data_IF_019716238450
#
_entry.id   IF_019716238450
#
_cell.length_a   1.000
_cell.length_b   1.000
_cell.length_c   1.000
_cell.angle_alpha   90.00
_cell.angle_beta   90.00
_cell.angle_gamma   90.00
#
_symmetry.space_group_name_H-M   'P 1'
#
loop_
_entity.id
_entity.type
_entity.pdbx_description
1 polymer ?
#
# COMPACT_ATOMS: atom_id res chain seq x y z
N UNK A 1 -8.60 -18.35 -23.49
CA UNK A 1 -9.45 -16.96 -22.88
C UNK A 1 -11.20 -17.07 -22.44
N UNK A 2 -11.26 -16.99 -21.41
CA UNK A 2 -13.27 -17.06 -21.25
C UNK A 2 -13.65 -15.96 -21.67
N UNK A 3 -15.00 -15.63 -21.98
CA UNK A 3 -16.22 -14.54 -22.05
C UNK A 3 -15.75 -13.77 -21.00
N UNK A 4 -16.32 -14.05 -19.81
CA UNK A 4 -16.08 -13.53 -18.21
C UNK A 4 -14.85 -12.82 -18.48
N UNK A 5 -13.93 -13.50 -18.93
CA UNK A 5 -12.53 -12.72 -18.39
C UNK A 5 -12.63 -11.49 -19.42
N UNK A 6 -12.24 -11.77 -20.49
CA UNK A 6 -12.44 -10.37 -21.67
C UNK A 6 -13.46 -9.34 -21.44
N UNK A 7 -14.53 -9.80 -20.76
CA UNK A 7 -15.80 -8.85 -21.07
C UNK A 7 -15.19 -8.26 -19.38
N UNK A 8 -14.68 -8.62 -18.28
CA UNK A 8 -14.34 -7.86 -16.92
C UNK A 8 -13.33 -6.67 -17.03
N UNK A 9 -12.11 -6.68 -17.81
CA UNK A 9 -11.02 -6.05 -18.35
C UNK A 9 -11.33 -4.84 -19.66
N UNK A 10 -12.56 -5.04 -20.14
CA UNK A 10 -13.07 -4.34 -21.47
C UNK A 10 -13.75 -3.28 -20.97
N UNK A 11 -14.84 -3.35 -20.21
CA UNK A 11 -15.21 -2.29 -19.39
C UNK A 11 -15.09 -1.39 -18.07
N UNK A 12 -14.04 -0.31 -18.38
CA UNK A 12 -13.64 0.22 -17.49
C UNK A 12 -14.73 0.97 -16.31
N UNK A 13 -14.03 0.24 -15.08
CA UNK A 13 -15.19 0.65 -13.93
C UNK A 13 -15.28 2.39 -13.43
N UNK A 14 -16.12 2.85 -13.69
CA UNK A 14 -16.21 4.19 -13.41
C UNK A 14 -15.24 4.96 -12.20
N UNK A 15 -14.75 3.89 -11.39
CA UNK A 15 -13.41 4.30 -10.83
C UNK A 15 -12.24 5.50 -11.56
N UNK A 16 -11.85 5.07 -12.61
CA UNK A 16 -10.85 5.34 -13.78
C UNK A 16 -11.37 6.92 -14.34
N UNK A 17 -12.70 7.48 -14.10
CA UNK A 17 -12.89 8.46 -14.72
C UNK A 17 -12.59 9.98 -14.34
N UNK A 18 -11.82 10.58 -15.38
CA UNK A 18 -10.76 11.39 -14.61
C UNK A 18 -9.47 11.57 -14.01
N UNK A 19 -9.14 9.94 -13.90
CA UNK A 19 -8.32 9.71 -12.90
C UNK A 19 -6.77 9.68 -13.85
N UNK A 20 -5.65 9.64 -13.37
CA UNK A 20 -4.74 9.44 -13.43
C UNK A 20 -3.80 8.58 -12.76
N UNK A 21 -2.64 8.62 -12.72
CA UNK A 21 -1.51 7.46 -11.99
C UNK A 21 -0.94 7.99 -11.37
N UNK A 22 -0.47 7.75 -9.82
CA UNK A 22 1.10 8.72 -9.23
C UNK A 22 2.02 7.23 -9.45
N UNK A 23 2.99 7.24 -10.34
CA UNK A 23 4.32 6.26 -9.99
C UNK A 23 5.14 7.28 -9.37
N UNK A 24 5.28 6.44 -8.22
CA UNK A 24 6.96 6.43 -7.56
C UNK A 24 7.95 6.04 -7.86
N UNK A 25 8.66 6.08 -8.25
CA UNK A 25 10.39 5.66 -9.66
C UNK A 25 11.21 6.05 -8.43
N UNK A 26 11.00 6.90 -7.45
CA UNK A 26 12.54 7.10 -6.38
C UNK A 26 11.56 7.29 -5.31
N UNK A 27 12.77 7.68 -4.51
CA UNK A 27 12.09 8.03 -2.54
C UNK A 27 11.85 9.50 -3.27
N UNK A 28 12.37 10.14 -4.31
CA UNK A 28 12.14 11.36 -4.43
C UNK A 28 11.51 11.77 -5.76
N UNK A 29 11.42 10.74 -6.42
CA UNK A 29 10.82 10.76 -7.53
C UNK A 29 9.69 10.29 -7.94
N UNK A 30 8.87 11.34 -8.13
CA UNK A 30 7.10 10.85 -8.19
C UNK A 30 6.46 11.70 -10.26
N UNK A 31 6.04 10.85 -11.18
CA UNK A 31 5.31 10.81 -11.96
C UNK A 31 3.92 10.66 -11.72
N UNK A 32 3.12 11.56 -12.51
CA UNK A 32 1.94 12.07 -12.85
C UNK A 32 1.58 11.17 -14.28
N UNK A 33 1.25 10.16 -14.54
CA UNK A 33 0.53 9.13 -16.11
C UNK A 33 -0.53 9.79 -16.02
N UNK A 34 -0.91 10.20 -17.44
CA UNK A 34 -2.34 9.91 -17.69
C UNK A 34 -2.55 9.99 -19.42
N UNK A 35 -3.62 9.45 -20.06
CA UNK A 35 -4.01 9.11 -20.95
C UNK A 35 -4.63 7.75 -21.33
N UNK A 36 -5.02 6.86 -22.01
CA UNK A 36 -5.28 5.48 -22.00
C UNK A 36 -3.81 4.64 -21.91
N UNK A 37 -2.83 5.02 -22.18
CA UNK A 37 -1.81 4.14 -22.46
C UNK A 37 -0.52 4.80 -21.68
N UNK A 38 -0.82 5.91 -20.57
CA UNK A 38 0.04 6.58 -20.00
C UNK A 38 0.95 7.62 -20.93
N UNK A 39 0.61 8.17 -22.03
CA UNK A 39 1.35 8.73 -23.28
C UNK A 39 1.63 9.84 -22.57
N UNK A 40 0.67 10.55 -21.49
CA UNK A 40 1.30 11.86 -21.18
C UNK A 40 1.97 11.41 -19.49
N UNK A 41 3.00 11.66 -19.69
CA UNK A 41 3.84 12.42 -18.12
C UNK A 41 4.06 13.49 -17.41
N UNK A 42 4.31 13.32 -16.24
CA UNK A 42 4.48 14.95 -15.63
C UNK A 42 5.33 14.25 -14.86
N UNK A 43 6.45 15.05 -14.39
CA UNK A 43 7.39 14.77 -13.05
C UNK A 43 6.84 15.68 -11.98
N UNK A 44 6.47 15.32 -11.17
CA UNK A 44 5.24 16.02 -9.76
C UNK A 44 6.84 16.44 -8.88
N UNK A 45 6.17 18.00 -8.16
CA UNK A 45 7.67 18.72 -7.46
C UNK A 45 7.46 17.74 -6.03
N UNK A 46 8.17 17.30 -5.82
CA UNK A 46 7.97 16.85 -4.51
C UNK A 46 9.14 17.13 -3.45
N UNK A 47 8.56 17.75 -2.53
CA UNK A 47 9.59 18.22 -1.60
C UNK A 47 9.50 17.22 -0.27
N UNK A 48 10.23 16.54 0.03
CA UNK A 48 10.71 16.14 1.67
C UNK A 48 10.16 16.98 2.57
N UNK A 49 8.47 16.18 2.79
CA UNK A 49 8.11 17.35 4.19
C UNK A 49 8.67 17.01 5.63
N UNK A 50 9.44 16.25 5.88
CA UNK A 50 10.38 15.75 6.65
C UNK A 50 11.29 16.29 7.42
N UNK A 51 11.78 17.59 6.50
CA UNK A 51 13.16 18.15 6.81
C UNK A 51 14.64 17.57 7.30
N UNK A 52 15.11 16.30 7.39
CA UNK A 52 15.87 15.52 8.12
C UNK A 52 16.46 15.15 7.46
N UNK A 53 17.56 14.30 7.91
CA UNK A 53 18.65 13.38 7.17
C UNK A 53 18.35 12.20 6.71
N UNK A 54 17.28 11.76 6.45
CA UNK A 54 16.52 10.32 5.83
C UNK A 54 15.64 10.94 4.45
N UNK A 55 15.88 10.24 3.75
CA UNK A 55 15.71 10.84 2.24
C UNK A 55 14.39 9.43 2.21
N UNK A 56 14.05 8.72 2.58
CA UNK A 56 13.24 7.71 2.21
C UNK A 56 11.58 8.25 2.78
N UNK A 57 10.88 8.99 1.74
CA UNK A 57 9.89 9.37 2.03
C UNK A 57 9.05 8.09 1.10
N UNK A 58 8.09 7.04 1.69
CA UNK A 58 7.47 6.60 0.77
C UNK A 58 6.31 6.64 0.77
N UNK A 59 5.23 6.77 -0.60
CA UNK A 59 4.07 6.70 -0.28
C UNK A 59 3.12 5.58 -0.06
N UNK A 60 2.16 5.31 0.67
CA UNK A 60 1.19 4.59 0.96
C UNK A 60 -0.02 4.18 -0.27
N UNK A 61 1.30 3.15 -0.43
CA UNK A 61 0.26 2.30 -2.03
C UNK A 61 -1.33 2.19 -1.37
N UNK A 62 -2.63 2.62 -0.46
CA UNK A 62 -3.51 2.91 0.03
C UNK A 62 -3.27 3.94 -0.60
N UNK A 63 -3.56 4.21 -1.42
CA UNK A 63 -3.89 6.14 -2.13
C UNK A 63 -5.36 5.58 -2.22
N UNK A 64 -6.09 6.87 -1.47
CA UNK A 64 -7.58 7.63 -1.87
C UNK A 64 -7.37 8.18 -2.89
N UNK A 65 -7.99 7.64 -4.12
CA UNK A 65 -8.41 8.34 -5.43
C UNK A 65 -9.13 10.15 -5.46
N UNK A 66 -8.68 10.68 -3.82
CA UNK A 66 -9.22 11.88 -3.74
C UNK A 66 -8.11 13.31 -3.73
N UNK A 67 -7.30 12.67 -4.24
CA UNK A 67 -6.29 13.83 -4.84
C UNK A 67 -5.10 14.03 -3.47
N UNK A 68 -5.62 13.39 -2.31
CA UNK A 68 -4.48 13.58 -1.17
C UNK A 68 -3.48 12.41 -1.03
N UNK A 69 -2.32 12.43 -0.85
CA UNK A 69 -1.41 11.39 -0.60
C UNK A 69 -1.14 11.03 0.87
N UNK A 70 -0.97 9.87 1.23
CA UNK A 70 -0.20 9.87 2.34
C UNK A 70 0.86 9.12 2.56
N UNK A 71 1.95 10.11 2.70
CA UNK A 71 3.86 10.14 2.52
C UNK A 71 3.99 9.55 3.86
N UNK A 72 4.80 8.84 4.32
CA UNK A 72 5.73 8.56 5.73
C UNK A 72 7.19 7.97 5.85
N UNK A 73 7.55 8.18 6.58
CA UNK A 73 9.15 7.75 7.24
C UNK A 73 9.19 6.49 7.93
N UNK A 74 9.63 5.30 7.44
CA UNK A 74 9.80 4.26 8.63
C UNK A 74 10.62 4.33 9.51
N UNK A 75 11.64 4.72 9.61
CA UNK A 75 12.70 4.56 10.96
C UNK A 75 12.02 5.61 12.35
N UNK A 76 11.62 6.91 11.30
CA UNK A 76 10.78 8.06 12.60
C UNK A 76 9.44 7.30 12.67
N UNK A 77 8.71 7.00 11.77
CA UNK A 77 7.23 7.06 12.04
C UNK A 77 6.28 8.49 11.49
N UNK A 78 6.75 9.15 11.19
CA UNK A 78 6.54 10.38 10.82
C UNK A 78 5.57 10.16 9.22
N UNK A 79 4.28 10.98 9.43
CA UNK A 79 3.80 10.86 8.52
C UNK A 79 2.97 12.21 7.93
N UNK A 80 2.71 12.80 6.69
CA UNK A 80 2.31 13.43 6.33
C UNK A 80 1.12 13.56 5.16
N UNK A 81 0.12 14.24 4.91
CA UNK A 81 -0.91 14.06 3.77
C UNK A 81 -0.08 15.23 3.13
N UNK A 82 0.11 14.80 1.53
CA UNK A 82 0.59 15.63 0.37
C UNK A 82 -0.83 15.73 -0.94
N UNK A 83 -0.92 16.86 -0.99
CA UNK A 83 -1.76 17.19 -2.27
C UNK A 83 -0.79 17.41 -3.29
N UNK A 84 -0.85 17.20 -4.15
CA UNK A 84 0.21 17.17 -5.25
C UNK A 84 -0.24 18.53 -6.24
N UNK A 85 -1.31 18.82 -6.13
CA UNK A 85 -1.64 20.02 -6.56
C UNK A 85 -2.75 20.82 -6.07
N UNK A 86 -2.39 21.48 -4.33
CA UNK A 86 -1.63 22.73 -5.06
C UNK A 86 -0.37 22.73 -4.59
N UNK A 87 0.66 21.38 -4.43
CA UNK A 87 1.43 21.35 -4.01
C UNK A 87 1.70 21.31 -2.38
N UNK A 88 0.44 21.17 -1.36
CA UNK A 88 0.80 21.09 -0.04
C UNK A 88 1.05 19.92 0.74
N UNK A 89 1.32 20.13 1.58
CA UNK A 89 1.62 19.32 2.31
C UNK A 89 0.95 19.57 4.22
N UNK A 90 0.86 18.49 4.51
CA UNK A 90 0.04 18.48 5.86
C UNK A 90 1.05 17.59 7.08
N UNK A 91 1.40 18.09 7.70
CA UNK A 91 2.69 16.95 9.28
C UNK A 91 1.14 16.46 10.19
N UNK A 92 1.35 15.18 10.25
CA UNK A 92 0.53 14.73 11.19
C UNK A 92 0.67 14.74 12.31
N UNK A 93 0.13 15.53 13.25
CA UNK A 93 0.67 15.54 14.64
C UNK A 93 1.00 14.15 15.42
N UNK A 94 2.09 14.06 16.21
CA UNK A 94 2.49 12.57 16.90
C UNK A 94 1.34 11.93 17.78
N UNK A 95 1.08 10.59 17.83
CA UNK A 95 0.31 10.10 18.15
C UNK A 95 0.49 10.41 19.84
N UNK A 96 -0.33 10.92 21.05
CA UNK A 96 -0.48 11.47 22.31
C UNK A 96 -0.89 9.73 23.02
N UNK A 97 -0.66 8.59 22.60
CA UNK A 97 -0.82 6.95 22.99
C UNK A 97 0.27 6.11 22.47
N UNK A 98 1.48 6.80 21.99
CA UNK A 98 2.12 6.44 22.10
C UNK A 98 3.22 5.99 23.04
N UNK A 99 3.42 4.75 24.00
CA UNK A 99 4.07 4.26 24.78
C UNK A 99 5.95 4.60 24.74
N UNK A 100 6.36 5.07 25.06
CA UNK A 100 7.62 5.16 24.70
C UNK A 100 8.51 4.67 26.08
N UNK A 101 8.91 3.36 26.03
CA UNK A 101 9.67 2.65 26.99
C UNK A 101 11.33 2.86 26.76
N UNK A 102 12.20 3.32 27.77
CA UNK A 102 13.87 3.32 27.91
C UNK A 102 14.06 1.81 27.00
N UNK A 103 13.00 1.06 27.10
CA UNK A 103 13.86 -0.23 26.77
C UNK A 103 12.98 -1.06 25.86
N UNK A 104 12.06 -0.47 25.33
CA UNK A 104 11.78 -1.04 24.06
C UNK A 104 12.10 -0.06 22.67
N UNK A 105 12.35 -0.57 21.61
CA UNK A 105 11.89 0.20 19.84
C UNK A 105 10.68 -0.25 19.75
N UNK A 106 10.02 1.04 19.10
CA UNK A 106 8.90 0.57 18.18
C UNK A 106 8.82 0.73 16.90
N UNK A 107 7.76 -0.34 16.39
CA UNK A 107 7.94 0.04 14.83
C UNK A 107 6.13 0.85 14.58
N UNK A 108 6.13 1.94 13.28
CA UNK A 108 5.11 2.21 13.09
C UNK A 108 4.69 1.78 11.98
N UNK A 109 3.73 1.28 11.67
CA UNK A 109 3.05 0.50 10.41
C UNK A 109 1.93 1.08 10.07
N UNK A 110 1.53 2.44 8.50
CA UNK A 110 0.52 2.94 8.17
C UNK A 110 -0.22 1.40 7.80
N UNK A 111 -1.38 1.28 8.01
CA UNK A 111 -1.88 0.12 6.63
C UNK A 111 -2.91 0.43 5.77
N UNK A 112 -3.50 1.99 6.20
CA UNK A 112 -4.64 2.25 5.03
C UNK A 112 -4.74 3.64 5.63
N UNK A 113 -5.07 4.34 4.15
CA UNK A 113 -5.46 5.57 4.14
C UNK A 113 -6.72 5.62 3.48
N UNK A 114 -7.51 6.76 3.62
CA UNK A 114 -8.78 6.90 2.84
C UNK A 114 -9.79 7.89 2.76
N UNK A 115 -10.59 7.73 2.41
CA UNK A 115 -11.82 8.80 2.37
C UNK A 115 -12.90 8.55 3.20
N UNK A 116 -13.31 9.09 4.14
CA UNK A 116 -14.81 8.45 4.69
C UNK A 116 -15.51 9.64 3.97
N UNK A 117 -16.83 8.80 2.77
CA UNK A 117 -17.66 9.76 1.86
C UNK A 117 -18.92 10.33 2.65
N UNK A 118 -18.78 9.60 3.66
CA UNK A 118 -20.32 9.84 5.18
C UNK A 118 -19.51 10.83 5.45
N UNK A 119 -18.61 10.86 6.26
CA UNK A 119 -18.15 12.28 7.39
C UNK A 119 -17.32 12.98 7.03
N UNK A 120 -17.40 12.68 5.57
CA UNK A 120 -16.63 13.97 4.50
C UNK A 120 -14.84 14.17 5.58
N UNK A 121 -14.23 12.78 6.02
CA UNK A 121 -13.10 13.00 6.48
C UNK A 121 -12.41 11.88 5.55
N UNK A 122 -10.66 12.29 5.68
CA UNK A 122 -9.48 11.31 5.36
C UNK A 122 -9.18 10.74 6.28
N UNK A 123 -9.32 9.70 6.52
CA UNK A 123 -8.92 8.72 8.01
C UNK A 123 -7.56 8.18 7.56
N UNK A 124 -6.40 7.79 8.35
CA UNK A 124 -5.04 6.81 8.16
C UNK A 124 -5.56 6.08 9.61
N UNK A 125 -5.27 4.58 9.02
CA UNK A 125 -5.52 3.85 10.21
C UNK A 125 -3.91 2.69 10.32
N UNK A 126 -3.04 2.73 11.09
CA UNK A 126 -2.01 2.16 11.48
C UNK A 126 -1.76 1.39 12.75
N UNK A 127 -0.90 0.68 12.85
CA UNK A 127 -0.83 0.08 13.89
C UNK A 127 0.73 0.03 14.49
N UNK A 128 1.09 -0.14 15.73
CA UNK A 128 2.09 0.18 16.05
C UNK A 128 2.31 -1.00 17.02
N UNK A 129 3.63 -1.69 16.38
CA UNK A 129 4.47 -2.64 17.15
C UNK A 129 6.00 -2.58 18.16
N UNK A 130 5.73 -2.85 19.77
CA UNK A 130 6.41 -2.90 20.64
C UNK A 130 7.47 -4.12 20.09
N UNK A 131 8.69 -3.82 20.02
CA UNK A 131 9.99 -4.76 20.25
C UNK A 131 10.93 -4.36 21.19
N UNK A 132 11.53 -5.45 21.63
CA UNK A 132 13.02 -4.99 23.15
C UNK A 132 13.87 -4.32 21.70
N UNK A 133 15.13 -3.72 22.00
CA UNK A 133 16.29 -3.57 22.02
C UNK A 133 16.94 -4.84 22.09
N UNK A 134 17.80 -4.39 21.00
CA UNK A 134 19.24 -5.62 20.66
C UNK A 134 19.95 -4.95 21.46
N UNK A 135 20.82 -5.99 22.03
CA UNK A 135 21.96 -5.92 22.69
C UNK A 135 23.17 -4.73 22.51
N UNK A 136 23.68 -4.64 21.45
CA UNK A 136 24.47 -3.39 20.83
C UNK A 136 23.44 -2.01 20.99
N UNK A 137 22.14 -1.71 21.11
CA UNK A 137 20.94 -0.67 21.27
C UNK A 137 21.30 -0.73 22.74
N UNK A 138 21.28 -1.72 23.58
CA UNK A 138 21.31 -0.92 24.75
C UNK A 138 22.51 -0.61 25.25
N UNK A 139 23.75 -1.50 25.06
CA UNK A 139 25.06 -1.16 25.25
C UNK A 139 25.58 0.38 24.96
N UNK A 140 24.69 1.01 23.73
CA UNK A 140 24.53 1.99 22.90
C UNK A 140 24.25 3.61 23.52
N UNK A 141 22.77 2.89 24.55
CA UNK A 141 21.64 3.76 25.50
C UNK A 141 22.87 3.81 26.88
N UNK A 142 23.62 3.17 27.52
CA UNK A 142 24.22 2.78 28.76
C UNK A 142 23.20 1.82 29.70
N UNK A 143 22.56 1.11 28.64
CA UNK A 143 21.53 0.29 29.19
C UNK A 143 21.69 -1.60 29.80
N UNK A 144 21.99 -1.71 31.17
CA UNK A 144 22.68 -2.80 31.32
C UNK A 144 21.68 -4.26 30.83
N UNK A 145 21.75 -4.91 30.00
CA UNK A 145 20.72 -5.73 29.75
C UNK A 145 20.01 -6.91 30.62
N UNK A 146 21.23 -7.30 31.62
CA UNK A 146 20.60 -7.62 32.87
C UNK A 146 19.41 -7.25 33.83
N UNK A 147 19.48 -6.12 33.67
CA UNK A 147 18.73 -5.24 34.73
C UNK A 147 17.32 -4.90 33.85
N UNK A 148 17.24 -4.21 32.56
CA UNK A 148 16.12 -4.35 31.89
C UNK A 148 14.87 -5.05 32.27
N UNK A 149 13.89 -4.84 32.40
CA UNK A 149 12.50 -5.80 32.94
C UNK A 149 11.69 -6.31 31.85
N UNK A 150 12.71 -7.37 30.69
CA UNK A 150 12.28 -7.43 29.57
C UNK A 150 10.89 -8.68 30.00
N UNK A 151 10.53 -9.08 30.79
CA UNK A 151 9.40 -9.91 31.33
C UNK A 151 8.27 -9.09 31.43
N UNK A 152 8.23 -8.10 31.98
CA UNK A 152 7.37 -7.04 32.26
C UNK A 152 6.69 -5.87 31.19
N UNK A 153 7.62 -6.26 30.13
CA UNK A 153 7.02 -5.56 28.97
C UNK A 153 5.56 -5.76 28.37
N UNK A 154 5.18 -5.08 27.65
CA UNK A 154 4.14 -5.45 26.83
C UNK A 154 4.25 -5.16 25.62
N UNK A 155 4.14 -5.78 25.25
CA UNK A 155 4.17 -6.11 23.24
C UNK A 155 2.58 -6.11 22.50
N UNK A 156 1.65 -5.49 23.26
CA UNK A 156 0.43 -5.08 22.44
C UNK A 156 0.40 -4.34 21.38
N UNK A 157 -0.07 -4.90 20.02
CA UNK A 157 -0.05 -3.88 19.18
C UNK A 157 -1.41 -2.29 19.73
N UNK A 158 -0.31 -1.39 19.35
CA UNK A 158 -1.23 -0.42 19.79
C UNK A 158 -1.93 0.02 17.59
N UNK A 159 -3.47 -0.34 17.91
CA UNK A 159 -3.91 -0.04 16.75
C UNK A 159 -4.55 1.90 16.67
N UNK A 160 -4.19 2.54 16.00
CA UNK A 160 -5.22 3.92 16.25
C UNK A 160 -5.48 4.59 14.53
N UNK A 161 -6.30 4.94 14.67
CA UNK A 161 -6.93 5.91 13.24
C UNK A 161 -6.70 7.17 13.42
N UNK A 162 -6.52 8.02 12.68
CA UNK A 162 -6.46 9.52 12.76
C UNK A 162 -7.67 9.91 11.72
N UNK A 163 -8.21 11.18 12.01
CA UNK A 163 -8.95 11.70 11.53
C UNK A 163 -8.62 13.26 11.00
N UNK A 164 -8.36 13.33 9.89
CA UNK A 164 -8.16 14.88 9.43
C UNK A 164 -8.86 15.81 9.26
N UNK A 165 -10.03 15.88 9.85
CA UNK A 165 -11.26 16.63 9.96
C UNK A 165 -11.15 17.31 11.23
N UNK A 166 -10.95 16.52 12.71
CA UNK A 166 -10.67 17.03 13.83
C UNK A 166 -9.21 17.11 14.29
N UNK A 167 -8.25 16.27 13.30
CA UNK A 167 -6.50 16.73 13.70
C UNK A 167 -6.64 15.73 14.97
N UNK A 168 -7.02 14.74 15.40
CA UNK A 168 -6.97 13.57 16.00
C UNK A 168 -6.79 12.64 16.10
N UNK A 169 -6.04 11.86 17.14
CA UNK A 169 -5.93 10.02 17.28
C UNK A 169 -6.97 9.70 18.11
N UNK A 170 -6.90 8.55 17.59
CA UNK A 170 -8.06 7.72 18.50
C UNK A 170 -7.31 6.14 18.56
N UNK A 171 -7.62 5.37 19.77
CA UNK A 171 -7.36 4.21 19.47
C UNK A 171 -8.13 3.21 18.76
N UNK A 172 -7.96 2.32 18.47
CA UNK A 172 -9.03 1.05 17.58
C UNK A 172 -8.84 -0.14 18.95
N UNK A 173 -9.65 -0.32 19.29
CA UNK A 173 -10.20 -1.61 19.97
C UNK A 173 -10.54 -2.78 18.92
N UNK A 174 -9.08 -3.75 18.58
CA UNK A 174 -9.14 -4.41 17.70
C UNK A 174 -8.90 -5.86 18.79
N UNK A 175 -9.62 -6.62 18.90
CA UNK A 175 -9.80 -8.04 19.33
C UNK A 175 -9.31 -9.03 18.44
N UNK A 176 -8.03 -9.56 18.49
CA UNK A 176 -7.22 -10.25 17.67
C UNK A 176 -7.02 -10.01 16.68
N UNK A 177 -6.45 -9.13 16.20
CA UNK A 177 -5.71 -9.20 15.03
C UNK A 177 -4.61 -9.12 15.28
N UNK A 178 -3.58 -9.69 15.48
CA UNK A 178 -2.17 -9.52 14.72
C UNK A 178 -1.84 -8.40 13.99
N UNK A 179 -0.60 -7.57 13.78
CA UNK A 179 -0.45 -6.83 12.84
C UNK A 179 0.92 -7.98 12.50
N UNK A 180 1.16 -8.36 11.37
CA UNK A 180 2.56 -9.02 10.91
C UNK A 180 3.40 -8.08 9.91
N UNK A 181 2.04 -7.36 9.36
CA UNK A 181 2.83 -6.66 7.94
C UNK A 181 3.56 -5.63 8.60
N UNK A 182 5.02 -5.61 9.19
CA UNK A 182 6.20 -4.09 9.66
C UNK A 182 6.90 -4.11 8.09
N UNK A 183 6.50 -4.78 7.14
CA UNK A 183 7.37 -4.28 5.82
C UNK A 183 6.67 -2.89 4.88
N UNK A 184 7.67 -2.48 4.17
CA UNK A 184 7.70 -1.48 3.46
C UNK A 184 7.53 -1.85 2.18
N UNK A 185 7.00 -3.14 1.82
CA UNK A 185 6.92 -4.17 0.69
C UNK A 185 5.72 -3.30 -0.30
N UNK A 186 6.01 -2.62 -1.51
CA UNK A 186 4.90 -2.58 -2.50
C UNK A 186 4.10 -3.52 -2.89
N UNK A 187 2.86 -3.47 -3.00
CA UNK A 187 1.78 -4.25 -3.42
C UNK A 187 1.14 -5.02 -2.13
N UNK A 188 1.87 -4.34 -0.94
CA UNK A 188 1.31 -5.02 0.21
C UNK A 188 -0.75 -4.22 0.68
N UNK A 189 -0.63 -3.23 0.38
CA UNK A 189 -2.33 -2.49 0.92
C UNK A 189 -2.88 -1.58 -0.46
N UNK A 190 -4.22 -2.20 -0.42
CA UNK A 190 -4.60 -1.41 -1.45
C UNK A 190 -6.03 -0.40 -0.87
N UNK A 191 -6.33 0.55 -1.26
CA UNK A 191 -7.38 1.41 -1.42
C UNK A 191 -8.72 1.29 -2.33
N UNK A 192 -9.36 0.82 -1.71
CA UNK A 192 -10.94 0.41 -2.88
C UNK A 192 -12.17 0.18 -2.45
N UNK A 193 -13.28 0.49 -2.72
CA UNK A 193 -14.61 0.59 -2.61
C UNK A 193 -14.57 0.76 -1.13
N UNK A 194 -13.97 2.14 -0.69
CA UNK A 194 -14.42 2.97 0.48
C UNK A 194 -13.62 1.98 1.92
N UNK A 195 -12.70 1.01 1.56
CA UNK A 195 -12.21 -0.02 2.33
C UNK A 195 -10.99 -0.02 2.36
N UNK A 196 -9.95 0.35 3.35
CA UNK A 196 -8.32 -0.14 3.08
C UNK A 196 -8.03 -1.13 3.51
N UNK A 197 -7.28 -1.94 2.61
CA UNK A 197 -7.37 -3.59 2.50
C UNK A 197 -5.24 -3.83 2.80
N UNK A 198 -4.91 -4.77 3.52
CA UNK A 198 -3.86 -5.20 3.22
C UNK A 198 -3.83 -6.94 3.48
N UNK A 199 -2.90 -7.10 3.28
CA UNK A 199 -2.44 -8.85 3.23
C UNK A 199 -1.19 -8.89 3.67
N UNK A 200 -1.35 -9.87 4.54
CA UNK A 200 -0.73 -10.61 5.92
C UNK A 200 -0.68 -11.94 5.25
N UNK A 201 0.48 -12.62 6.25
CA UNK A 201 0.89 -14.08 6.98
C UNK A 201 0.31 -14.62 8.35
N UNK A 202 -1.18 -14.86 8.17
CA UNK A 202 -2.00 -15.42 9.12
C UNK A 202 -0.93 -15.94 9.91
N UNK A 203 -1.54 -16.17 11.26
CA UNK A 203 -0.64 -16.32 12.54
C UNK A 203 -1.38 -17.86 13.06
N UNK A 204 -2.93 -18.07 12.32
CA UNK A 204 -3.93 -19.14 12.91
C UNK A 204 -3.53 -20.03 12.21
N UNK A 205 -3.42 -19.27 10.41
CA UNK A 205 -3.62 -20.28 9.40
C UNK A 205 -1.94 -20.61 8.77
N UNK A 206 -1.65 -21.14 8.41
CA UNK A 206 0.09 -21.30 7.46
C UNK A 206 -0.65 -20.87 5.90
N UNK A 207 -0.60 -19.50 6.03
CA UNK A 207 -1.39 -19.09 4.85
C UNK A 207 -1.19 -17.47 4.78
N UNK A 208 -1.72 -16.64 3.50
CA UNK A 208 -2.21 -15.77 3.51
C UNK A 208 -3.47 -15.53 3.83
N UNK A 209 -4.06 -14.12 4.24
CA UNK A 209 -5.51 -13.18 4.40
C UNK A 209 -5.14 -12.21 4.21
N UNK A 210 -6.71 -11.20 3.22
CA UNK A 210 -6.33 -10.29 2.80
C UNK A 210 -7.56 -9.50 4.26
N UNK A 211 -6.93 -8.55 5.42
CA UNK A 211 -7.70 -7.91 5.97
C UNK A 211 -8.20 -7.05 5.11
N UNK A 212 -9.53 -6.36 5.30
CA UNK A 212 -10.26 -5.17 4.81
C UNK A 212 -10.77 -4.55 5.92
N UNK A 213 -10.36 -3.22 5.84
CA UNK A 213 -11.33 -2.30 6.67
C UNK A 213 -12.16 -1.17 6.44
N UNK A 214 -13.41 -1.13 6.86
CA UNK A 214 -14.54 -0.47 6.70
C UNK A 214 -14.13 0.99 7.25
N UNK A 215 -13.59 2.35 6.41
CA UNK A 215 -13.43 3.36 7.34
C UNK A 215 -14.60 3.88 7.53
N UNK A 216 -16.29 3.47 7.14
CA UNK A 216 -17.48 4.20 7.32
C UNK A 216 -17.63 3.18 8.70
N UNK A 217 -18.16 2.14 8.85
CA UNK A 217 -18.25 1.78 10.12
C UNK A 217 -17.65 1.33 11.11
N UNK A 218 -16.30 0.93 10.40
CA UNK A 218 -15.08 0.72 11.16
C UNK A 218 -15.02 -0.72 11.49
N UNK A 219 -15.67 -1.59 10.31
CA UNK A 219 -15.14 -3.31 11.10
C UNK A 219 -14.23 -3.90 10.09
N UNK A 220 -13.98 -4.75 10.91
CA UNK A 220 -12.57 -5.58 10.12
C UNK A 220 -13.42 -6.80 8.97
N UNK A 221 -12.83 -7.52 8.05
CA UNK A 221 -12.98 -8.36 7.34
C UNK A 221 -11.82 -8.97 7.07
N UNK A 222 -11.90 -10.45 7.91
CA UNK A 222 -10.63 -10.76 7.38
C UNK A 222 -11.47 -11.81 6.07
N UNK A 223 -10.27 -12.26 4.86
CA UNK A 223 -10.53 -13.09 3.63
C UNK A 223 -9.05 -13.92 3.91
N UNK A 224 -9.31 -15.59 3.91
CA UNK A 224 -8.21 -16.24 3.17
C UNK A 224 -7.95 -16.47 2.07
N UNK A 225 -6.73 -16.17 1.26
CA UNK A 225 -6.20 -16.13 0.13
C UNK A 225 -5.96 -18.11 0.05
N UNK A 226 -6.69 -18.79 -1.32
CA UNK A 226 -6.93 -20.04 -1.25
C UNK A 226 -4.93 -20.21 -2.18
N UNK A 227 -3.87 -19.75 -1.93
CA UNK A 227 -2.63 -20.34 -1.99
C UNK A 227 -2.43 -21.69 -1.61
N UNK A 228 -1.37 -22.40 -2.36
CA UNK A 228 -1.08 -23.64 -2.27
C UNK A 228 0.27 -23.35 -1.66
N UNK A 229 0.85 -23.47 -2.08
CA UNK A 229 2.75 -23.81 -1.22
C UNK A 229 2.69 -22.50 -1.40
N UNK A 230 2.47 -21.52 -0.03
CA UNK A 230 2.70 -20.39 0.08
C UNK A 230 4.49 -19.57 0.30
N UNK A 231 5.55 -20.72 0.64
CA UNK A 231 6.53 -19.90 0.44
C UNK A 231 7.28 -20.12 -0.73
N UNK A 232 6.92 -20.65 -1.51
CA UNK A 232 7.61 -20.65 -2.55
C UNK A 232 7.05 -19.49 -3.93
N UNK A 233 5.51 -18.69 -2.98
CA UNK A 233 5.25 -17.87 -4.19
C UNK A 233 5.29 -16.57 -3.60
N UNK A 234 5.53 -15.19 -4.58
CA UNK A 234 5.32 -13.39 -4.10
C UNK A 234 3.98 -13.43 -4.65
N UNK A 235 3.52 -12.36 -4.04
CA UNK A 235 2.43 -11.53 -4.10
C UNK A 235 2.52 -10.54 -4.24
N UNK A 236 1.60 -10.15 -5.15
CA UNK A 236 1.42 -8.05 -5.48
C UNK A 236 -0.23 -8.02 -5.32
N UNK A 237 -0.66 -7.44 -4.58
CA UNK A 237 -2.07 -6.90 -4.20
C UNK A 237 -2.37 -5.47 -4.98
N UNK A 238 -3.43 -5.29 -5.95
CA UNK A 238 -3.75 -4.41 -7.16
C UNK A 238 -4.88 -4.64 -7.23
N UNK A 239 -5.23 -3.28 -7.38
CA UNK A 239 -6.78 -2.82 -7.66
C UNK A 239 -7.05 -3.27 -9.29
N UNK A 240 -7.64 -4.32 -9.74
CA UNK A 240 -8.32 -4.38 -11.37
C UNK A 240 -9.54 -4.13 -11.32
N UNK A 241 -10.16 -3.31 -11.94
CA UNK A 241 -10.97 -2.82 -12.40
C UNK A 241 -12.29 -2.99 -11.17
N UNK A 242 -12.08 -2.31 -10.02
CA UNK A 242 -13.15 -2.33 -8.92
C UNK A 242 -12.77 -3.73 -7.93
N UNK A 243 -12.27 -4.32 -7.99
CA UNK A 243 -11.90 -5.48 -7.57
C UNK A 243 -10.47 -5.57 -6.81
N UNK A 244 -10.34 -6.12 -5.63
CA UNK A 244 -9.11 -6.68 -5.12
C UNK A 244 -8.36 -7.68 -6.23
N UNK A 245 -7.74 -7.76 -6.99
CA UNK A 245 -6.58 -8.69 -7.13
C UNK A 245 -5.49 -8.86 -6.70
N UNK A 246 -4.51 -10.40 -7.08
CA UNK A 246 -3.61 -10.51 -6.74
C UNK A 246 -3.02 -10.73 -7.81
N UNK A 247 -1.71 -10.26 -8.18
CA UNK A 247 -0.64 -10.70 -9.68
C UNK A 247 0.11 -11.79 -8.98
N UNK A 248 0.54 -13.02 -8.44
CA UNK A 248 0.91 -14.44 -7.57
C UNK A 248 1.69 -14.69 -9.03
N UNK A 249 3.30 -14.93 -8.57
CA UNK A 249 4.26 -15.98 -9.20
C UNK A 249 5.06 -16.66 -8.06
N UNK A 250 5.43 -17.90 -8.91
CA UNK A 250 7.03 -18.60 -8.16
C UNK A 250 8.41 -18.30 -8.36
N UNK A 251 8.76 -17.97 -7.25
CA UNK A 251 10.07 -17.77 -7.68
C UNK A 251 11.16 -18.42 -8.50
N UNK A 252 11.49 -17.84 -9.15
CA UNK A 252 12.15 -18.56 -10.50
C UNK A 252 11.32 -18.70 -11.94
N UNK A 253 10.51 -18.20 -11.99
CA UNK A 253 9.42 -18.25 -12.92
C UNK A 253 8.65 -17.12 -13.19
N UNK A 254 8.60 -17.15 -14.41
CA UNK A 254 8.28 -15.69 -15.22
C UNK A 254 6.69 -15.44 -15.54
N UNK A 255 6.07 -16.37 -15.08
CA UNK A 255 4.56 -16.92 -15.37
C UNK A 255 3.78 -15.96 -14.16
N UNK A 256 2.63 -15.23 -14.52
CA UNK A 256 2.00 -14.71 -13.31
C UNK A 256 0.51 -15.28 -13.54
N UNK A 257 0.06 -15.39 -12.57
CA UNK A 257 -1.69 -15.49 -12.23
C UNK A 257 -2.26 -14.17 -11.56
N UNK A 258 -3.34 -14.13 -12.31
CA UNK A 258 -3.86 -13.14 -11.79
C UNK A 258 -5.19 -13.32 -11.36
N UNK A 259 -5.84 -13.44 -10.24
CA UNK A 259 -6.97 -13.84 -9.36
C UNK A 259 -7.32 -12.21 -8.58
N UNK A 260 -8.83 -12.22 -9.02
CA UNK A 260 -9.82 -11.72 -8.20
C UNK A 260 -10.25 -11.73 -6.88
N UNK A 261 -10.58 -11.56 -5.93
CA UNK A 261 -11.42 -11.27 -4.68
C UNK A 261 -13.16 -10.99 -5.44
N UNK A 262 -13.89 -11.80 -5.69
CA UNK A 262 -15.45 -11.40 -5.93
C UNK A 262 -15.98 -10.98 -4.66
N UNK A 263 -15.94 -11.73 -3.59
CA UNK A 263 -16.68 -10.79 -2.16
C UNK A 263 -15.73 -11.04 -1.50
N UNK A 264 -16.01 -9.75 -0.40
CA UNK A 264 -14.94 -9.78 0.63
C UNK A 264 -15.62 -10.82 1.97
N UNK A 265 -14.42 -11.37 2.70
CA UNK A 265 -14.64 -12.11 3.84
C UNK A 265 -15.29 -13.73 3.35
N UNK A 266 -15.03 -13.99 2.20
CA UNK A 266 -15.37 -15.03 1.12
C UNK A 266 -14.28 -15.62 0.26
N UNK A 267 -13.86 -16.71 1.21
CA UNK A 267 -12.67 -17.64 0.48
C UNK A 267 -12.64 -18.05 -0.55
N UNK A 268 -14.29 -18.78 -0.53
CA UNK A 268 -14.40 -19.31 -2.17
C UNK A 268 -14.70 -18.02 -3.26
N UNK A 269 -15.01 -17.13 -3.05
CA UNK A 269 -15.01 -16.41 -3.86
C UNK A 269 -13.53 -15.97 -4.97
N UNK A 270 -12.43 -16.38 -4.76
CA UNK A 270 -11.53 -15.75 -5.19
C UNK A 270 -11.56 -16.72 -6.50
N UNK A 271 -11.33 -15.68 -7.50
CA UNK A 271 -11.47 -16.43 -8.81
C UNK A 271 -10.71 -16.12 -9.98
N UNK A 272 -9.54 -16.68 -10.70
CA UNK A 272 -8.82 -16.83 -11.51
C UNK A 272 -9.12 -16.49 -12.38
N UNK A 273 -8.57 -15.03 -13.37
CA UNK A 273 -8.63 -14.82 -14.53
C UNK A 273 -7.77 -15.04 -15.86
N UNK A 274 -6.40 -14.81 -14.94
CA UNK A 274 -5.42 -14.97 -16.19
C UNK A 274 -4.24 -15.48 -15.54
N UNK A 275 -3.76 -16.02 -16.72
CA UNK A 275 -1.96 -16.71 -16.42
C UNK A 275 -1.20 -15.85 -17.80
N UNK A 276 -0.43 -14.99 -17.20
CA UNK A 276 0.75 -14.10 -17.97
C UNK A 276 1.78 -14.81 -18.49
N UNK A 277 2.69 -14.15 -19.16
CA UNK A 277 3.95 -14.50 -19.71
C UNK A 277 3.81 -16.15 -19.69
N UNK A 278 5.31 -17.03 -19.99
CA UNK A 278 6.53 -16.49 -19.73
C UNK A 278 7.12 -15.32 -20.48
N UNK A 279 7.38 -14.01 -20.52
CA UNK A 279 7.81 -13.08 -21.19
C UNK A 279 9.32 -13.73 -21.42
N UNK A 280 9.25 -13.54 -23.26
CA UNK A 280 10.90 -14.42 -23.42
C UNK A 280 11.66 -12.43 -23.63
N UNK A 281 11.24 -11.51 -23.38
CA UNK A 281 11.86 -9.53 -23.94
C UNK A 281 12.28 -9.12 -22.60
N UNK A 282 11.59 -10.12 -21.18
CA UNK A 282 12.40 -9.51 -19.99
C UNK A 282 12.77 -10.15 -19.06
N UNK A 283 13.95 -10.19 -17.94
CA UNK A 283 14.23 -11.02 -17.50
C UNK A 283 13.57 -10.55 -15.96
N UNK A 284 12.93 -11.32 -15.27
CA UNK A 284 12.54 -11.10 -14.03
C UNK A 284 11.52 -10.14 -13.69
N UNK A 285 10.63 -10.48 -14.37
CA UNK A 285 9.91 -8.62 -13.94
C UNK A 285 9.03 -8.68 -13.28
N UNK A 286 9.36 -7.76 -12.37
CA UNK A 286 8.51 -7.61 -11.08
C UNK A 286 7.12 -6.51 -10.80
N UNK A 287 5.82 -7.08 -10.81
CA UNK A 287 4.55 -6.08 -10.84
C UNK A 287 4.77 -5.21 -9.89
N UNK A 288 4.29 -3.65 -10.34
CA UNK A 288 4.03 -2.65 -9.77
C UNK A 288 3.01 -2.07 -9.54
N UNK A 289 1.91 -2.56 -10.04
CA UNK A 289 0.38 -2.21 -10.10
C UNK A 289 -0.21 -2.49 -11.28
N UNK A 290 -1.67 -1.95 -11.47
CA UNK A 290 -1.86 -2.18 -12.58
C UNK A 290 -2.88 -0.80 -12.66
N UNK A 291 -3.57 -0.62 -13.99
CA UNK A 291 -4.62 0.50 -14.68
C UNK A 291 -5.54 -0.26 -15.38
N UNK A 292 -6.21 1.34 -15.84
CA UNK A 292 -7.88 1.02 -16.39
C UNK A 292 -7.12 -0.07 -17.61
N UNK A 293 -8.17 -0.84 -18.85
CA UNK A 293 -8.34 -1.65 -19.96
C UNK A 293 -6.83 -2.61 -19.40
N UNK A 294 -6.87 -3.44 -17.98
CA UNK A 294 -6.45 -4.17 -17.96
C UNK A 294 -4.55 -4.34 -18.30
N UNK A 295 -4.61 -2.71 -18.02
CA UNK A 295 -3.01 -2.26 -18.09
C UNK A 295 -2.06 -3.32 -16.79
N UNK A 296 -0.76 -3.95 -17.17
CA UNK A 296 -0.55 -3.97 -15.77
C UNK A 296 1.40 -3.76 -16.00
N UNK A 297 1.67 -2.66 -14.78
CA UNK A 297 3.00 -2.24 -14.72
C UNK A 297 4.19 -3.30 -14.04
N UNK A 298 5.13 -3.34 -14.85
CA UNK A 298 6.22 -4.48 -14.52
C UNK A 298 7.54 -3.28 -14.37
N UNK A 299 8.40 -3.81 -13.49
CA UNK A 299 9.77 -3.22 -13.52
C UNK A 299 10.12 -4.17 -14.46
N UNK A 300 11.32 -4.17 -14.72
CA UNK A 300 12.36 -5.32 -15.34
C UNK A 300 13.56 -5.27 -13.95
N UNK A 301 14.36 -6.13 -14.46
CA UNK A 301 15.62 -6.42 -13.73
C UNK A 301 16.73 -5.54 -13.92
N UNK A 302 16.42 -4.39 -15.19
CA UNK A 302 17.29 -3.49 -15.68
C UNK A 302 16.88 -2.10 -15.06
N UNK A 303 16.09 -2.32 -13.80
CA UNK A 303 15.33 -1.23 -13.42
C UNK A 303 14.27 -0.44 -14.47
N UNK A 304 13.49 -0.52 -15.58
CA UNK A 304 12.68 -0.01 -16.86
C UNK A 304 11.77 -0.63 -16.40
N UNK A 305 10.81 0.48 -16.30
CA UNK A 305 9.34 0.49 -16.05
C UNK A 305 8.60 0.14 -17.59
N UNK A 306 8.02 -0.93 -17.82
CA UNK A 306 7.19 -1.28 -18.92
C UNK A 306 5.64 -1.63 -18.92
N UNK A 307 4.74 -1.46 -19.72
CA UNK A 307 3.27 -1.28 -19.75
C UNK A 307 3.27 -2.45 -20.44
N UNK A 308 2.28 -3.77 -19.78
CA UNK A 308 1.78 -4.96 -20.50
C UNK A 308 0.41 -5.00 -20.58
N UNK A 309 -0.58 -5.02 -22.02
CA UNK A 309 -1.38 -4.73 -22.08
C UNK A 309 -2.03 -6.47 -21.83
N UNK A 310 -3.15 -6.68 -21.18
CA UNK A 310 -3.99 -8.06 -21.26
C UNK A 310 -4.60 -8.56 -22.30
N UNK A 311 -5.28 -7.38 -23.09
CA UNK A 311 -5.92 -7.71 -24.22
C UNK A 311 -5.36 -7.93 -25.17
N UNK A 312 -4.20 -6.98 -25.77
CA UNK A 312 -3.26 -7.31 -26.65
C UNK A 312 -2.09 -8.29 -26.47
N UNK A 313 -1.83 -8.20 -25.23
CA UNK A 313 -0.31 -8.96 -24.94
C UNK A 313 0.69 -8.79 -25.39
N UNK A 314 0.65 -6.80 -25.54
CA UNK A 314 1.96 -6.46 -26.11
C UNK A 314 2.90 -5.54 -24.94
N UNK A 315 3.78 -5.12 -25.10
CA UNK A 315 4.65 -4.33 -24.07
C UNK A 315 4.88 -3.31 -24.43
N UNK A 316 4.61 -2.27 -24.10
CA UNK A 316 5.43 -0.89 -24.22
C UNK A 316 6.41 -0.35 -23.17
N UNK A 317 7.44 0.20 -23.44
CA UNK A 317 8.89 0.52 -22.39
C UNK A 317 8.17 2.55 -22.46
N UNK A 318 8.18 2.48 -20.61
CA UNK A 318 7.88 3.96 -20.41
C UNK A 318 9.19 4.98 -20.34
N UNK A 319 10.12 4.47 -20.83
CA UNK A 319 11.64 4.95 -20.69
C UNK A 319 11.88 5.61 -18.91
N UNK A 320 11.25 5.27 -18.27
CA UNK A 320 11.33 5.56 -16.69
C UNK A 320 12.09 4.20 -15.74
N UNK A 321 13.21 5.06 -15.14
CA UNK A 321 13.91 3.92 -14.17
C UNK A 321 13.10 4.10 -13.12
N UNK A 322 12.74 2.73 -12.30
CA UNK A 322 12.33 2.91 -10.96
C UNK A 322 13.06 1.89 -10.18
N UNK A 323 12.91 2.39 -8.66
CA UNK A 323 14.03 1.71 -7.68
C UNK A 323 12.94 0.60 -7.29
N UNK A 324 13.71 -0.05 -5.84
CA UNK A 324 13.21 -1.61 -5.74
C UNK A 324 11.75 -1.48 -4.85
N UNK A 325 11.29 -0.34 -4.32
CA UNK A 325 9.67 -0.27 -4.04
C UNK A 325 9.15 0.78 -4.96
N UNK A 326 9.16 1.17 -6.20
CA UNK A 326 8.96 1.55 -7.52
C UNK A 326 7.26 0.72 -7.40
N UNK A 327 6.20 1.92 -7.15
CA UNK A 327 4.71 1.29 -7.25
C UNK A 327 4.06 2.13 -8.09
N UNK A 328 3.03 2.20 -8.67
CA UNK A 328 1.74 2.62 -8.78
C UNK A 328 0.58 2.80 -8.41
N UNK A 329 0.21 3.92 -7.99
CA UNK A 329 -1.35 4.39 -7.44
C UNK A 329 -1.91 5.05 -7.86
N UNK A 330 -3.49 4.79 -8.85
CA UNK A 330 -4.61 5.65 -9.05
C UNK A 330 -4.81 6.86 -8.24
N UNK A 331 -5.17 8.37 -9.25
CA UNK A 331 -4.94 9.37 -8.26
C UNK A 331 -5.50 10.40 -9.03
N UNK A 332 -6.94 11.09 -8.42
CA UNK A 332 -7.97 12.12 -9.10
C UNK A 332 -7.28 13.88 -8.60
N UNK A 333 -6.92 14.74 -9.36
CA UNK A 333 -6.42 15.71 -9.45
C UNK A 333 -7.18 16.15 -7.97
N UNK A 334 -7.11 17.19 -6.98
CA UNK A 334 -8.09 17.61 -6.06
C UNK A 334 -7.25 19.16 -5.56
N UNK A 335 -8.13 20.11 -6.20
CA UNK A 335 -8.00 21.44 -6.25
C UNK A 335 -8.23 22.03 -4.80
N UNK A 336 -8.58 21.13 -3.88
CA UNK A 336 -9.01 21.89 -2.40
C UNK A 336 -7.49 21.81 -1.24
N UNK A 337 -7.09 22.93 -1.01
CA UNK A 337 -6.14 22.84 0.52
C UNK A 337 -6.35 21.56 1.48
N UNK A 338 -5.78 21.30 1.75
CA UNK A 338 -5.30 20.33 3.26
C UNK A 338 -5.73 21.10 4.51
N UNK A 339 -5.25 22.28 4.73
CA UNK A 339 -5.83 23.05 5.42
C UNK A 339 -7.11 23.92 5.51
N UNK A 340 -7.71 23.66 4.72
CA UNK A 340 -9.02 24.16 4.70
C UNK A 340 -10.09 22.48 5.13
N UNK A 341 -9.84 21.94 4.95
CA UNK A 341 -10.54 20.53 5.46
C UNK A 341 -10.65 20.26 7.44
N UNK A 342 -9.69 20.98 7.74
CA UNK A 342 -9.63 21.40 9.25
C UNK A 342 -10.90 22.70 9.76
N UNK A 343 -11.35 23.19 8.94
CA UNK A 343 -12.67 24.56 9.20
C UNK A 343 -13.88 23.92 9.21
#
# INVERSE_FOLDING_TARGET
MNIFCNNFISHNHSYYNDTSIILQSSNRDFYSLSGDKCENMVKLNFQNPFQEDDPLGFVLDSGSITGILCVYQYHNGKTAFWNPTPEEFKIIPPSPFLFRSPYQKFVVNPLGFGYDIVRDDYKLIRCVGYFNLEYEECEELGISWSDAPWKDLSYEYLWEIYSLKSNTWRKLDVNDSACSCFSNIAGVRLYTNEMCHWWQYGKKYDGVEVESFDLRNEVFFTTLVPLGDVYSKSLYMVGLNGSIAFISWTSGTTTFDISILCEIGVKESWTKLYSIGPFSCIEHPIPIGTWKNGFVFFRTKDNEIVLYDLQSQMIEELCIEGEHFSHILPYKKNLLSIGGINQ
#
